data_IF_219553325408
#
_entry.id   IF_219553325408
#
_cell.length_a   1.000
_cell.length_b   1.000
_cell.length_c   1.000
_cell.angle_alpha   90.00
_cell.angle_beta   90.00
_cell.angle_gamma   90.00
#
_symmetry.space_group_name_H-M   'P 1'
#
loop_
_entity.id
_entity.type
_entity.pdbx_description
1 polymer ?
#
# COMPACT_ATOMS: atom_id res chain seq x y z
N UNK A 1 -7.43 -12.47 -18.32
CA UNK A 1 -7.04 -10.93 -17.60
C UNK A 1 -7.07 -10.15 -18.70
N UNK A 2 -7.66 -8.84 -19.08
CA UNK A 2 -7.52 -8.13 -19.94
C UNK A 2 -6.09 -7.60 -19.69
N UNK A 3 -5.69 -7.20 -20.40
CA UNK A 3 -4.33 -6.48 -20.65
C UNK A 3 -4.81 -5.07 -21.13
N UNK A 4 -5.71 -4.76 -21.33
CA UNK A 4 -6.55 -3.36 -22.00
C UNK A 4 -5.75 -1.80 -21.34
N UNK A 5 -5.63 -1.87 -20.09
CA UNK A 5 -5.02 -0.99 -19.26
C UNK A 5 -3.53 -0.63 -18.62
N UNK A 6 -2.99 -1.94 -18.95
CA UNK A 6 -1.39 -1.94 -18.60
C UNK A 6 -0.77 -1.14 -19.74
N UNK A 7 -0.91 -1.94 -21.17
CA UNK A 7 -0.19 -1.10 -22.29
C UNK A 7 -0.72 0.24 -22.80
N UNK A 8 -1.48 0.79 -22.46
CA UNK A 8 -1.64 2.67 -22.49
C UNK A 8 -0.69 3.18 -21.52
N UNK A 9 -0.99 2.74 -20.42
CA UNK A 9 -0.42 2.97 -19.04
C UNK A 9 0.96 3.07 -19.04
N UNK A 10 1.64 1.88 -19.87
CA UNK A 10 3.12 1.85 -19.94
C UNK A 10 3.22 2.83 -20.59
N UNK A 11 2.78 2.92 -21.99
CA UNK A 11 2.69 3.47 -23.22
C UNK A 11 2.75 5.03 -22.45
N UNK A 12 2.00 6.06 -21.71
CA UNK A 12 2.17 6.80 -21.17
C UNK A 12 3.59 7.30 -20.18
N UNK A 13 4.23 6.38 -19.81
CA UNK A 13 5.14 6.02 -19.17
C UNK A 13 6.47 6.21 -19.74
N UNK A 14 6.38 5.87 -20.75
CA UNK A 14 7.73 5.80 -21.43
C UNK A 14 7.66 6.86 -22.30
N UNK A 15 6.53 7.63 -22.82
CA UNK A 15 6.57 8.80 -23.23
C UNK A 15 6.89 10.21 -22.28
N UNK A 16 6.84 10.01 -20.89
CA UNK A 16 6.94 10.94 -19.93
C UNK A 16 8.32 10.83 -19.06
N UNK A 17 9.48 9.92 -20.30
CA UNK A 17 10.69 9.37 -19.26
C UNK A 17 11.05 8.52 -18.10
N UNK A 18 9.68 8.09 -17.55
CA UNK A 18 9.73 7.44 -16.43
C UNK A 18 10.19 6.01 -16.31
N UNK A 19 9.74 5.56 -17.79
CA UNK A 19 10.37 4.00 -17.91
C UNK A 19 10.78 3.98 -19.44
N UNK A 20 11.93 2.92 -19.58
CA UNK A 20 12.72 2.45 -20.76
C UNK A 20 11.84 1.39 -21.02
N UNK A 21 11.59 1.71 -22.73
CA UNK A 21 10.87 0.01 -23.03
C UNK A 21 12.31 -0.35 -24.03
N UNK A 22 12.31 -1.66 -24.00
CA UNK A 22 13.38 -2.65 -24.41
C UNK A 22 12.74 -3.80 -25.34
N UNK A 23 13.49 -4.33 -26.66
CA UNK A 23 12.95 -5.40 -26.80
C UNK A 23 13.98 -6.59 -26.73
N UNK A 24 13.95 -7.29 -26.17
CA UNK A 24 14.63 -8.67 -26.33
C UNK A 24 13.85 -9.92 -26.90
N UNK A 25 14.40 -10.92 -26.97
CA UNK A 25 14.28 -12.15 -27.99
C UNK A 25 13.76 -12.80 -26.70
N UNK A 26 12.85 -13.43 -27.09
CA UNK A 26 11.90 -14.15 -26.10
C UNK A 26 11.74 -15.61 -26.45
N UNK A 27 10.89 -16.49 -25.46
CA UNK A 27 11.03 -18.00 -26.03
C UNK A 27 10.63 -17.87 -27.19
N UNK A 28 10.62 -18.66 -27.72
CA UNK A 28 10.33 -19.41 -29.07
C UNK A 28 10.39 -18.47 -30.49
N UNK A 29 11.14 -17.48 -30.02
CA UNK A 29 11.45 -16.74 -31.42
C UNK A 29 10.31 -15.54 -31.63
N UNK A 30 10.00 -15.55 -30.45
CA UNK A 30 8.89 -13.86 -30.16
C UNK A 30 9.95 -13.24 -29.72
N UNK A 31 9.37 -11.98 -30.25
CA UNK A 31 9.52 -10.46 -29.26
C UNK A 31 9.03 -10.12 -28.00
N UNK A 32 9.73 -9.88 -26.44
CA UNK A 32 9.60 -9.68 -25.65
C UNK A 32 9.94 -8.24 -25.36
N UNK A 33 8.55 -6.91 -24.92
CA UNK A 33 9.20 -5.82 -24.84
C UNK A 33 9.42 -6.51 -22.90
N UNK A 34 10.31 -5.56 -22.63
CA UNK A 34 10.91 -5.14 -21.20
C UNK A 34 10.82 -4.28 -21.13
N UNK A 35 10.58 -3.66 -19.55
CA UNK A 35 10.41 -2.43 -19.48
C UNK A 35 11.33 -2.27 -17.82
N UNK A 36 12.12 -1.21 -17.90
CA UNK A 36 12.82 -0.44 -16.93
C UNK A 36 13.02 0.88 -16.56
N UNK A 37 13.06 1.15 -15.24
CA UNK A 37 12.90 2.48 -14.46
C UNK A 37 14.12 3.21 -14.80
N UNK A 38 13.78 4.36 -15.41
CA UNK A 38 14.61 5.32 -15.91
C UNK A 38 15.01 6.19 -13.93
N UNK A 39 16.45 6.89 -14.02
CA UNK A 39 16.44 7.87 -12.92
C UNK A 39 15.75 8.94 -12.39
N UNK A 40 14.97 9.66 -13.81
CA UNK A 40 13.54 10.35 -13.59
C UNK A 40 12.09 9.41 -13.00
N UNK A 41 11.94 8.01 -13.50
CA UNK A 41 10.91 7.66 -13.23
C UNK A 41 11.19 6.81 -11.68
N UNK A 42 12.24 6.79 -11.03
CA UNK A 42 12.47 6.47 -9.82
C UNK A 42 12.56 7.47 -9.13
N UNK A 43 12.54 8.50 -9.47
CA UNK A 43 12.43 10.10 -8.50
C UNK A 43 10.41 10.61 -8.27
N UNK A 44 10.15 10.06 -9.55
CA UNK A 44 8.74 10.82 -9.78
C UNK A 44 7.79 9.65 -8.51
N UNK A 45 8.91 8.26 -8.85
CA UNK A 45 8.16 7.06 -7.87
C UNK A 45 8.31 7.21 -6.81
N UNK A 46 8.90 8.02 -6.04
CA UNK A 46 9.82 8.31 -4.61
C UNK A 46 8.84 9.50 -4.06
N UNK A 47 8.71 10.21 -5.03
CA UNK A 47 7.76 11.64 -4.90
C UNK A 47 6.08 11.25 -4.48
N UNK A 48 6.21 10.28 -5.07
CA UNK A 48 4.15 9.66 -5.37
C UNK A 48 4.23 8.99 -4.08
N UNK A 49 5.20 7.96 -3.76
CA UNK A 49 5.42 7.54 -2.28
C UNK A 49 4.95 7.97 -0.88
N UNK A 50 5.73 9.48 -1.45
CA UNK A 50 5.72 10.29 -0.17
C UNK A 50 5.01 10.97 -0.02
N UNK A 51 4.09 11.29 -0.97
CA UNK A 51 2.51 12.02 -1.49
C UNK A 51 1.18 10.72 -0.42
N UNK A 52 1.13 10.89 0.56
CA UNK A 52 0.51 9.92 1.50
C UNK A 52 -0.43 10.74 2.66
N UNK A 53 -1.55 11.67 2.42
CA UNK A 53 -2.27 12.18 3.02
C UNK A 53 -3.92 11.75 3.54
N UNK A 54 -4.14 12.42 4.04
CA UNK A 54 -6.00 11.74 4.55
C UNK A 54 -6.79 11.45 3.80
N UNK A 55 -6.59 11.93 1.95
CA UNK A 55 -7.27 11.13 1.21
C UNK A 55 -7.28 9.77 0.74
N UNK A 56 -5.20 9.87 0.30
CA UNK A 56 -5.04 8.12 0.82
C UNK A 56 -4.94 7.30 1.40
N UNK A 57 -5.22 8.09 2.67
CA UNK A 57 -5.48 6.70 4.22
C UNK A 57 -6.76 6.24 3.92
N UNK A 58 -7.66 6.51 3.42
CA UNK A 58 -8.87 5.99 2.99
C UNK A 58 -8.97 5.23 2.67
N UNK A 59 -8.05 4.67 1.75
CA UNK A 59 -7.91 3.55 0.93
C UNK A 59 -6.86 2.44 1.45
N UNK A 60 -7.68 1.00 2.23
CA UNK A 60 -6.55 0.36 2.52
C UNK A 60 -5.80 -0.55 1.41
N UNK A 61 -6.25 -0.60 0.34
CA UNK A 61 -5.42 -0.94 -1.07
C UNK A 61 -4.49 -0.05 -1.40
N UNK A 62 -4.58 1.03 -1.47
CA UNK A 62 -3.49 2.09 -1.74
C UNK A 62 -2.05 2.57 -0.39
N UNK A 63 -2.69 1.80 0.95
CA UNK A 63 -1.59 1.62 1.65
C UNK A 63 -1.26 0.88 1.55
N UNK A 64 -1.76 -0.71 1.29
CA UNK A 64 -0.83 -1.87 0.89
C UNK A 64 0.65 -1.94 0.23
N UNK A 65 -0.08 -1.14 -1.02
CA UNK A 65 0.50 -1.38 -2.04
C UNK A 65 1.43 -0.13 -1.81
N UNK A 66 1.67 0.64 -0.92
CA UNK A 66 2.35 1.48 -0.68
C UNK A 66 3.95 0.61 0.83
N UNK A 67 3.03 -0.11 1.33
CA UNK A 67 3.65 -1.16 2.32
C UNK A 67 4.53 -1.85 1.88
N UNK A 68 4.11 -2.54 0.62
CA UNK A 68 5.31 -3.10 -0.42
C UNK A 68 6.70 -2.94 -0.44
N UNK A 69 6.12 -1.19 -1.02
CA UNK A 69 7.46 -0.38 -1.43
C UNK A 69 7.96 0.86 -0.52
N UNK A 70 7.92 -0.07 0.80
CA UNK A 70 8.67 0.04 2.01
C UNK A 70 9.82 0.49 1.82
N UNK A 71 10.81 -0.46 1.12
CA UNK A 71 11.92 -0.79 0.94
C UNK A 71 12.65 0.61 -0.06
N UNK A 72 12.09 1.12 -0.58
CA UNK A 72 11.96 2.32 -1.41
C UNK A 72 12.44 3.69 -0.23
N UNK A 73 11.63 3.65 0.58
CA UNK A 73 11.48 4.63 1.61
C UNK A 73 12.45 4.66 2.56
N UNK A 74 12.76 6.16 3.28
CA UNK A 74 13.43 6.17 4.60
C UNK A 74 12.81 5.66 5.73
N UNK A 75 13.07 5.92 7.03
CA UNK A 75 12.58 5.32 8.23
C UNK A 75 11.32 6.43 8.37
N UNK A 76 11.48 7.36 7.67
CA UNK A 76 11.07 9.31 8.17
C UNK A 76 9.15 8.93 7.24
N UNK A 77 9.41 8.73 6.34
CA UNK A 77 8.64 8.33 5.44
C UNK A 77 7.22 7.16 5.46
N UNK A 78 8.48 5.88 5.59
CA UNK A 78 7.27 5.21 6.17
C UNK A 78 6.63 5.29 7.79
N UNK A 79 7.55 5.54 8.63
CA UNK A 79 6.33 6.30 9.61
C UNK A 79 5.58 6.68 9.76
N UNK A 80 4.98 8.15 8.96
CA UNK A 80 4.59 9.25 8.62
C UNK A 80 3.71 8.51 7.26
N UNK A 81 3.49 7.40 6.64
CA UNK A 81 2.63 6.95 5.99
C UNK A 81 1.87 6.38 6.67
N UNK A 82 2.37 5.23 7.59
CA UNK A 82 1.99 4.12 8.96
C UNK A 82 1.04 5.16 9.86
N UNK A 83 1.75 6.05 10.09
CA UNK A 83 1.12 6.86 11.42
C UNK A 83 -0.59 7.62 10.67
N UNK A 84 -0.41 7.99 9.30
CA UNK A 84 -1.63 8.92 9.13
C UNK A 84 -2.79 7.53 8.51
N UNK A 85 -2.10 6.71 7.83
CA UNK A 85 -3.26 5.18 8.13
C UNK A 85 -3.84 4.95 8.96
N UNK A 86 -2.65 4.67 10.78
CA UNK A 86 -3.38 4.56 11.88
C UNK A 86 -4.42 5.15 12.27
N UNK A 87 -3.97 7.05 12.12
CA UNK A 87 -4.93 8.06 12.39
C UNK A 87 -6.15 8.06 11.59
N UNK A 88 -6.72 7.82 10.82
CA UNK A 88 -7.63 7.28 10.16
C UNK A 88 -8.54 6.00 10.30
N UNK A 89 -7.70 5.17 10.37
CA UNK A 89 -8.37 3.41 11.11
C UNK A 89 -9.11 4.11 12.70
N UNK A 90 -8.30 4.74 13.72
CA UNK A 90 -8.44 4.95 15.02
C UNK A 90 -9.84 5.84 15.05
N UNK A 91 -10.27 7.26 13.76
CA UNK A 91 -11.01 7.98 13.69
C UNK A 91 -12.62 6.56 13.73
N UNK A 92 -12.05 5.95 12.54
CA UNK A 92 -13.31 4.55 11.96
C UNK A 92 -13.76 3.93 12.73
N UNK A 93 -12.47 3.77 14.10
CA UNK A 93 -12.84 2.63 14.88
C UNK A 93 -13.84 3.40 15.97
N UNK A 94 -13.44 4.24 16.74
CA UNK A 94 -14.37 4.90 17.58
C UNK A 94 -15.72 5.77 16.66
N UNK A 95 -15.83 5.49 15.77
CA UNK A 95 -17.31 5.65 14.44
C UNK A 95 -17.70 4.43 14.90
N UNK A 96 -17.37 3.21 14.59
CA UNK A 96 -18.20 1.52 14.71
C UNK A 96 -18.54 1.28 16.24
N UNK A 97 -18.01 2.01 17.16
CA UNK A 97 -17.66 1.73 18.87
C UNK A 97 -19.39 2.58 18.89
N UNK A 98 -19.19 3.57 18.38
CA UNK A 98 -20.57 4.46 18.80
C UNK A 98 -21.91 4.18 18.25
N UNK A 99 -21.66 3.56 16.06
CA UNK A 99 -22.32 2.41 16.52
C UNK A 99 -22.60 1.71 16.92
N UNK A 100 -22.03 0.95 16.96
CA UNK A 100 -22.49 -0.59 18.11
C UNK A 100 -22.85 -0.17 19.50
N UNK A 101 -22.46 0.97 19.88
CA UNK A 101 -23.30 1.10 21.08
C UNK A 101 -25.14 1.46 20.88
N UNK A 102 -24.79 2.09 20.08
CA UNK A 102 -26.46 2.79 19.67
C UNK A 102 -27.24 1.64 18.89
N UNK A 103 -26.44 0.79 18.62
CA UNK A 103 -27.24 -0.70 18.26
C UNK A 103 -27.59 -1.83 19.65
N UNK A 104 -27.12 -1.49 20.57
CA UNK A 104 -27.69 -1.87 21.97
C UNK A 104 -29.10 -1.40 22.20
N UNK A 105 -29.13 -0.11 22.32
CA UNK A 105 -30.62 0.90 22.63
C UNK A 105 -31.52 0.87 21.64
N UNK A 106 -31.22 0.40 20.32
CA UNK A 106 -32.19 0.06 19.55
C UNK A 106 -32.52 -1.32 19.37
N UNK A 107 -33.64 -1.55 19.12
CA UNK A 107 -33.89 -2.80 18.88
C UNK A 107 -33.64 -3.50 17.86
N UNK A 108 -31.50 -3.61 17.18
CA UNK A 108 -31.02 -3.76 16.00
C UNK A 108 -31.44 -5.02 15.46
N UNK A 109 -31.53 -5.90 14.19
CA UNK A 109 -31.17 -6.84 13.84
C UNK A 109 -30.58 -7.86 14.17
N UNK A 110 -30.60 -8.74 14.50
CA UNK A 110 -28.87 -9.43 14.81
C UNK A 110 -27.58 -9.81 13.77
N UNK A 111 -28.31 -9.11 12.43
CA UNK A 111 -27.32 -9.05 11.25
C UNK A 111 -26.61 -7.95 11.13
N UNK A 112 -27.35 -6.94 11.59
CA UNK A 112 -26.88 -5.13 11.74
C UNK A 112 -25.73 -5.26 12.72
N UNK A 113 -25.70 -6.12 13.60
CA UNK A 113 -24.82 -6.14 14.58
C UNK A 113 -23.38 -6.88 14.46
N UNK A 114 -23.92 -7.71 13.89
CA UNK A 114 -22.50 -8.99 13.26
C UNK A 114 -21.97 -7.77 12.03
N UNK A 115 -22.48 -7.05 11.33
CA UNK A 115 -21.64 -6.27 10.08
C UNK A 115 -20.86 -5.44 11.02
N UNK A 116 -21.50 -4.57 12.04
CA UNK A 116 -20.52 -4.14 12.63
C UNK A 116 -19.62 -4.60 13.30
N UNK A 117 -19.97 -5.38 14.17
CA UNK A 117 -18.44 -6.62 14.52
C UNK A 117 -17.70 -6.97 14.06
N UNK A 118 -17.98 -7.11 12.76
CA UNK A 118 -17.08 -7.58 11.59
C UNK A 118 -16.13 -6.37 11.13
N UNK A 119 -16.59 -5.31 10.68
CA UNK A 119 -16.05 -4.09 10.56
C UNK A 119 -14.97 -3.30 11.74
N UNK A 120 -15.30 -3.83 13.14
CA UNK A 120 -14.59 -3.33 13.86
C UNK A 120 -13.02 -4.61 14.24
N UNK A 121 -13.38 -5.57 13.86
CA UNK A 121 -12.58 -6.78 13.82
C UNK A 121 -11.71 -6.25 12.46
N UNK A 122 -12.32 -5.91 11.18
CA UNK A 122 -11.01 -5.67 10.67
C UNK A 122 -10.12 -4.59 11.21
N UNK A 123 -10.99 -3.60 11.21
CA UNK A 123 -10.46 -2.54 11.47
C UNK A 123 -8.94 -2.66 12.45
N UNK A 124 -9.57 -3.26 13.34
CA UNK A 124 -8.50 -3.49 14.97
C UNK A 124 -7.61 -4.72 14.31
N UNK A 125 -8.01 -5.29 13.21
CA UNK A 125 -6.71 -6.24 12.64
C UNK A 125 -5.45 -5.50 12.35
N UNK A 126 -5.82 -4.92 11.07
CA UNK A 126 -5.54 -3.59 10.44
C UNK A 126 -4.21 -3.00 11.61
N UNK A 127 -5.36 -2.31 11.95
CA UNK A 127 -4.27 -1.39 13.23
C UNK A 127 -3.09 -2.21 13.94
N UNK A 128 -3.48 -3.40 14.22
CA UNK A 128 -2.21 -4.49 15.10
C UNK A 128 -1.30 -4.59 14.03
N UNK A 129 -1.40 -4.68 13.08
CA UNK A 129 -0.66 -5.21 11.10
C UNK A 129 0.12 -3.80 11.56
N UNK A 130 -0.44 -2.46 11.46
CA UNK A 130 0.55 -1.23 11.46
C UNK A 130 1.25 -1.31 12.37
N UNK A 131 1.16 -1.39 13.69
CA UNK A 131 1.72 -1.53 14.52
C UNK A 131 3.28 -2.45 14.74
N UNK A 132 2.70 -3.36 13.90
CA UNK A 132 3.82 -4.59 13.74
C UNK A 132 4.96 -4.16 12.14
N UNK A 133 4.78 -3.63 11.69
CA UNK A 133 5.54 -3.15 10.62
C UNK A 133 6.27 -2.18 11.52
N UNK A 134 6.20 -1.16 12.47
CA UNK A 134 6.98 -0.18 13.12
C UNK A 134 8.20 -0.65 14.00
N UNK A 135 8.04 -2.09 14.49
CA UNK A 135 9.02 -3.36 15.14
C UNK A 135 9.84 -3.85 14.23
N UNK A 136 9.15 -4.25 12.93
CA UNK A 136 10.29 -4.89 11.78
C UNK A 136 11.26 -4.12 10.91
N UNK A 137 11.16 -2.42 11.51
CA UNK A 137 12.19 -1.82 11.11
C UNK A 137 13.49 -1.66 11.55
N UNK A 138 13.67 -2.16 12.82
CA UNK A 138 14.69 -2.36 13.94
C UNK A 138 15.58 -3.38 13.72
N UNK A 139 15.45 -4.68 12.65
CA UNK A 139 16.44 -5.35 12.31
C UNK A 139 17.52 -4.88 11.00
N UNK A 140 18.68 -4.51 12.30
CA UNK A 140 19.99 -4.52 11.22
C UNK A 140 20.26 -5.20 10.91
N UNK A 141 20.35 -4.79 9.73
CA UNK A 141 21.28 -5.04 8.05
C UNK A 141 22.35 -6.42 8.56
N UNK A 142 22.23 -7.91 8.05
CA UNK A 142 22.86 -9.13 8.62
C UNK A 142 24.31 -8.11 7.51
N UNK A 143 25.07 -8.38 7.81
CA UNK A 143 25.72 -7.88 6.61
C UNK A 143 26.38 -9.32 5.98
N UNK A 144 26.34 -9.55 4.99
CA UNK A 144 26.29 -10.65 4.29
C UNK A 144 28.34 -10.49 4.41
N UNK A 145 28.78 -11.66 5.51
CA UNK A 145 30.29 -11.62 5.15
C UNK A 145 30.20 -12.82 4.10
N UNK A 146 31.14 -11.97 2.76
CA UNK A 146 31.79 -12.98 1.93
C UNK A 146 32.70 -13.64 2.31
N UNK A 147 32.58 -14.82 2.06
CA UNK A 147 33.93 -16.05 2.55
C UNK A 147 34.37 -16.04 1.60
N UNK A 148 35.74 -15.50 1.55
CA UNK A 148 36.37 -16.29 0.49
C UNK A 148 36.44 -17.52 -0.13
#
# INVERSE_FOLDING_TARGET
>A
MHNNLVYPLMKKFVTQGWVRRRSEPGERGQTRAVYSLTPGGKQELLRRLDQFGEKEAVSGAEFRVRVGLFALLDHAARSKIAATRDQWLKAREEHFDGIRNGLRTMNATAWGRRVVEFLLAEVRLERRWIKSLAKKSGVKGRRRRDRR
#
